data_IF_766210874921
#
_entry.id   IF_766210874921
#
_cell.length_a   1.000
_cell.length_b   1.000
_cell.length_c   1.000
_cell.angle_alpha   90.00
_cell.angle_beta   90.00
_cell.angle_gamma   90.00
#
_symmetry.space_group_name_H-M   'P 1'
#
loop_
_entity.id
_entity.type
_entity.pdbx_description
1 polymer ?
#
# COMPACT_ATOMS: atom_id res chain seq x y z
N UNK A 1 -1.88 -18.79 -7.21
CA UNK A 1 -2.76 -18.16 -7.42
C UNK A 1 -3.01 -18.15 -8.92
N UNK A 2 -2.22 -17.96 -9.62
CA UNK A 2 -2.74 -18.29 -10.94
C UNK A 2 -3.42 -19.81 -11.44
N UNK A 3 -2.66 -21.34 -11.44
CA UNK A 3 -3.27 -22.39 -11.63
C UNK A 3 -4.60 -22.48 -11.21
N UNK A 4 -5.10 -21.62 -9.60
CA UNK A 4 -6.28 -21.61 -9.33
C UNK A 4 -7.28 -20.82 -10.34
N UNK A 5 -6.80 -19.38 -10.71
CA UNK A 5 -7.26 -18.70 -11.44
C UNK A 5 -7.21 -19.52 -13.25
N UNK A 6 -6.62 -19.91 -13.77
CA UNK A 6 -5.67 -19.97 -15.37
C UNK A 6 -6.36 -21.79 -15.18
N UNK A 7 -6.18 -22.53 -14.12
CA UNK A 7 -6.55 -24.20 -14.55
C UNK A 7 -7.68 -24.44 -13.71
N UNK A 8 -7.99 -24.04 -12.59
CA UNK A 8 -9.01 -24.85 -11.61
C UNK A 8 -10.60 -23.66 -11.61
N UNK A 9 -10.52 -22.68 -12.02
CA UNK A 9 -11.35 -21.52 -12.14
C UNK A 9 -11.91 -21.51 -10.59
N UNK A 10 -11.38 -21.46 -9.35
CA UNK A 10 -10.94 -21.38 -7.86
C UNK A 10 -11.29 -19.67 -7.62
N UNK A 11 -11.01 -18.85 -8.54
CA UNK A 11 -11.06 -17.29 -8.36
C UNK A 11 -11.95 -16.50 -9.35
N UNK A 12 -13.38 -16.37 -8.68
CA UNK A 12 -14.74 -16.31 -9.33
C UNK A 12 -15.07 -14.80 -9.41
N UNK A 13 -15.24 -14.40 -10.53
CA UNK A 13 -15.56 -12.90 -10.56
C UNK A 13 -16.80 -12.49 -9.67
N UNK A 14 -17.17 -11.83 -9.28
CA UNK A 14 -18.12 -11.15 -8.42
C UNK A 14 -18.81 -10.01 -9.01
N UNK A 15 -18.10 -8.29 -8.55
CA UNK A 15 -18.86 -7.23 -9.52
C UNK A 15 -17.22 -6.48 -10.20
N UNK A 16 -17.32 -5.61 -11.27
CA UNK A 16 -16.31 -4.71 -11.08
C UNK A 16 -16.69 -3.71 -10.05
N UNK A 17 -15.78 -2.77 -8.96
CA UNK A 17 -15.85 -1.94 -8.33
C UNK A 17 -15.51 -0.84 -8.81
N UNK A 18 -14.56 -0.61 -9.32
CA UNK A 18 -13.47 0.50 -9.88
C UNK A 18 -12.87 0.42 -11.59
N UNK A 19 -13.30 1.12 -12.48
CA UNK A 19 -12.69 1.11 -13.83
C UNK A 19 -12.24 2.69 -14.48
N UNK A 20 -11.11 3.24 -14.11
CA UNK A 20 -10.89 4.39 -14.61
C UNK A 20 -9.41 4.08 -15.24
N UNK A 21 -9.16 4.76 -16.33
CA UNK A 21 -7.94 4.73 -16.86
C UNK A 21 -6.93 3.57 -17.25
N UNK A 22 -7.66 2.22 -16.93
CA UNK A 22 -7.12 1.00 -16.68
C UNK A 22 -6.85 0.87 -15.26
N UNK A 23 -7.30 1.12 -14.62
CA UNK A 23 -6.82 0.78 -13.19
C UNK A 23 -8.11 0.07 -12.78
N UNK A 24 -7.81 -1.51 -12.68
CA UNK A 24 -9.14 -2.43 -11.94
C UNK A 24 -9.46 -2.36 -10.80
N UNK A 25 -10.57 -2.25 -10.17
CA UNK A 25 -10.94 -2.89 -8.70
C UNK A 25 -11.99 -3.69 -8.80
N UNK A 26 -11.75 -5.13 -8.81
CA UNK A 26 -12.73 -6.30 -8.54
C UNK A 26 -12.67 -7.16 -7.87
N UNK A 27 -14.52 -7.13 -7.02
CA UNK A 27 -14.54 -7.76 -5.98
C UNK A 27 -14.55 -9.69 -6.69
N UNK A 28 -14.18 -10.55 -5.93
CA UNK A 28 -13.95 -11.66 -6.29
C UNK A 28 -14.11 -13.07 -5.31
N UNK A 29 -14.71 -13.98 -5.65
CA UNK A 29 -13.97 -15.17 -4.34
C UNK A 29 -13.03 -16.05 -4.85
N UNK A 30 -11.98 -16.22 -3.94
CA UNK A 30 -11.03 -17.20 -4.22
C UNK A 30 -11.15 -18.44 -3.19
N UNK A 31 -11.05 -19.46 -3.69
CA UNK A 31 -11.27 -20.92 -3.26
C UNK A 31 -12.64 -20.54 -1.95
N UNK A 32 -13.45 -19.84 -2.17
CA UNK A 32 -14.84 -19.79 -1.27
C UNK A 32 -14.39 -18.32 -0.81
N UNK A 33 -13.57 -18.14 -0.43
CA UNK A 33 -13.35 -16.56 0.56
C UNK A 33 -13.57 -15.36 -0.67
N UNK A 34 -14.11 -14.45 0.65
CA UNK A 34 -13.89 -12.77 -0.53
C UNK A 34 -12.49 -12.50 -0.68
N UNK A 35 -12.83 -12.04 -1.76
CA UNK A 35 -10.89 -10.94 -1.88
C UNK A 35 -11.18 -10.07 -3.06
N UNK A 36 -10.61 -8.97 -3.18
CA UNK A 36 -10.25 -7.97 -4.22
C UNK A 36 -9.30 -8.11 -4.81
N UNK A 37 -9.40 -7.89 -6.24
CA UNK A 37 -8.22 -7.89 -7.02
C UNK A 37 -8.09 -6.74 -7.71
N UNK A 38 -6.64 -6.48 -7.75
CA UNK A 38 -6.43 -5.51 -8.41
C UNK A 38 -5.11 -5.13 -9.30
N UNK A 39 -5.70 -4.25 -9.93
CA UNK A 39 -4.08 -3.82 -11.23
C UNK A 39 -4.29 -2.40 -11.76
N UNK A 40 -3.15 -1.65 -11.54
CA UNK A 40 -2.86 -0.50 -11.97
C UNK A 40 -3.26 -0.17 -13.41
N UNK A 41 -2.91 -1.23 -14.09
CA UNK A 41 -3.09 -0.92 -16.06
C UNK A 41 -3.70 -2.26 -16.36
N UNK A 42 -4.33 -2.23 -17.37
CA UNK A 42 -5.64 -2.88 -17.78
C UNK A 42 -4.62 -4.23 -18.37
N UNK A 43 -4.04 -4.20 -19.55
CA UNK A 43 -3.21 -5.28 -20.19
C UNK A 43 -1.50 -5.20 -19.47
N UNK A 44 -1.32 -6.33 -19.40
CA UNK A 44 -0.06 -7.33 -19.55
C UNK A 44 0.89 -6.81 -20.12
N UNK A 45 0.80 -6.18 -20.91
CA UNK A 45 1.77 -5.84 -22.31
C UNK A 45 1.64 -4.30 -22.09
N UNK A 46 1.07 -3.57 -21.21
CA UNK A 46 1.25 -2.07 -20.65
C UNK A 46 2.35 -2.10 -19.79
N UNK A 47 2.72 -2.96 -19.05
CA UNK A 47 4.05 -3.48 -18.65
C UNK A 47 5.51 -3.19 -18.77
N UNK A 48 6.29 -2.19 -18.46
CA UNK A 48 8.16 -2.33 -19.36
C UNK A 48 7.77 -4.03 -19.23
N UNK A 49 8.74 -4.61 -20.64
CA UNK A 49 8.99 -6.02 -19.84
C UNK A 49 10.27 -6.02 -19.43
N UNK A 50 10.96 -6.81 -18.54
CA UNK A 50 12.32 -6.95 -18.16
C UNK A 50 13.25 -7.20 -19.02
N UNK A 51 14.04 -6.13 -19.68
CA UNK A 51 14.78 -5.70 -20.65
C UNK A 51 15.43 -6.59 -20.73
N UNK A 52 16.02 -7.78 -19.63
CA UNK A 52 17.13 -8.71 -19.30
C UNK A 52 16.51 -10.00 -19.91
N UNK A 53 15.41 -9.86 -19.97
CA UNK A 53 14.77 -11.14 -20.95
C UNK A 53 14.60 -11.28 -22.62
N UNK A 54 14.92 -9.53 -23.02
CA UNK A 54 15.22 -9.23 -24.18
C UNK A 54 16.19 -9.28 -24.77
N UNK A 55 17.38 -9.01 -24.24
CA UNK A 55 18.68 -9.44 -24.81
C UNK A 55 18.78 -10.97 -24.26
N UNK A 56 19.38 -11.56 -25.63
CA UNK A 56 19.85 -13.44 -26.04
C UNK A 56 20.49 -13.34 -24.44
N UNK A 57 20.92 -12.71 -23.53
CA UNK A 57 20.81 -13.26 -22.55
C UNK A 57 20.13 -14.45 -22.10
N UNK A 58 19.86 -15.60 -22.29
CA UNK A 58 18.73 -16.61 -22.27
C UNK A 58 17.85 -16.03 -20.79
N UNK A 59 16.85 -16.76 -20.17
CA UNK A 59 15.89 -16.33 -19.57
C UNK A 59 16.10 -17.12 -18.56
N UNK A 60 16.96 -18.05 -19.13
CA UNK A 60 17.39 -19.62 -18.35
C UNK A 60 18.57 -19.33 -17.35
N UNK A 61 19.05 -18.26 -17.45
CA UNK A 61 20.65 -17.82 -16.83
C UNK A 61 19.96 -16.91 -15.69
N UNK A 62 19.36 -16.25 -15.13
CA UNK A 62 19.05 -15.38 -14.15
C UNK A 62 19.03 -15.90 -12.72
N UNK A 63 20.18 -16.22 -12.00
CA UNK A 63 20.37 -16.33 -11.08
C UNK A 63 19.11 -16.04 -9.75
N UNK A 64 18.87 -16.66 -8.49
CA UNK A 64 18.00 -15.68 -7.73
C UNK A 64 18.50 -14.76 -6.98
N UNK A 65 19.68 -14.50 -7.10
CA UNK A 65 20.60 -13.60 -6.53
C UNK A 65 20.06 -12.34 -7.72
N UNK A 66 20.42 -12.17 -9.01
CA UNK A 66 20.17 -11.34 -9.91
C UNK A 66 18.50 -10.70 -9.68
N UNK A 67 17.93 -11.60 -9.32
CA UNK A 67 16.24 -11.87 -8.99
C UNK A 67 15.82 -10.75 -8.08
N UNK A 68 17.02 -10.71 -7.07
CA UNK A 68 16.56 -10.41 -5.80
C UNK A 68 17.28 -9.27 -6.11
N UNK A 69 18.77 -9.11 -7.03
CA UNK A 69 19.05 -7.44 -6.90
C UNK A 69 18.31 -6.86 -7.48
N UNK A 70 17.56 -7.26 -9.09
CA UNK A 70 16.58 -5.78 -9.81
C UNK A 70 15.57 -6.00 -9.02
N UNK A 71 15.07 -7.38 -8.16
CA UNK A 71 13.72 -6.73 -7.28
C UNK A 71 13.94 -5.63 -6.34
N UNK A 72 14.71 -5.71 -5.64
CA UNK A 72 15.35 -4.92 -4.28
C UNK A 72 15.82 -3.56 -5.07
N UNK A 73 16.49 -3.57 -6.11
CA UNK A 73 16.24 -1.81 -6.94
C UNK A 73 14.88 -1.18 -6.79
N UNK A 74 13.66 -2.25 -7.75
CA UNK A 74 12.65 -1.47 -8.16
C UNK A 74 12.02 -1.33 -6.74
N UNK A 75 12.11 -2.19 -5.89
CA UNK A 75 11.22 -2.24 -4.49
C UNK A 75 12.01 -0.75 -4.03
N UNK A 76 13.23 -0.05 -4.38
CA UNK A 76 13.57 1.11 -3.52
C UNK A 76 13.60 1.72 -4.69
N UNK A 77 13.15 1.69 -5.86
CA UNK A 77 12.23 3.12 -6.61
C UNK A 77 11.42 3.38 -6.16
N UNK A 78 10.64 2.09 -6.47
CA UNK A 78 9.08 2.63 -5.75
C UNK A 78 8.38 3.29 -4.74
N UNK A 79 9.48 2.88 -3.59
CA UNK A 79 9.73 3.16 -1.94
C UNK A 79 10.04 5.13 -1.76
N UNK A 80 10.71 5.12 -3.43
CA UNK A 80 11.43 6.34 -3.09
C UNK A 80 12.54 6.55 -2.09
N UNK A 81 13.28 5.53 -2.23
CA UNK A 81 14.35 5.33 -1.32
C UNK A 81 15.87 5.71 -1.69
N UNK A 82 15.71 5.41 -3.34
CA UNK A 82 16.96 5.63 -3.91
C UNK A 82 18.06 6.64 -3.71
N UNK A 83 17.87 7.66 -3.66
CA UNK A 83 18.79 8.82 -3.18
C UNK A 83 19.24 8.79 -1.65
N UNK A 84 20.08 8.19 -1.45
CA UNK A 84 20.91 8.19 0.06
C UNK A 84 21.59 9.80 -0.24
N UNK A 85 20.89 10.69 0.02
CA UNK A 85 21.61 12.11 -0.09
C UNK A 85 22.15 12.10 1.70
N UNK A 86 23.55 12.18 1.28
CA UNK A 86 24.75 12.01 2.68
C UNK A 86 23.67 13.56 3.99
N UNK A 87 23.13 13.39 4.26
CA UNK A 87 22.87 14.56 5.20
C UNK A 87 23.43 14.50 6.11
N UNK A 88 24.09 15.28 6.85
CA UNK A 88 25.01 14.96 8.17
C UNK A 88 24.39 14.41 9.47
N UNK A 89 25.06 13.98 9.95
CA UNK A 89 24.89 13.32 11.41
C UNK A 89 24.02 11.80 11.15
N UNK A 90 24.37 10.89 10.98
CA UNK A 90 24.17 9.86 11.83
C UNK A 90 24.14 8.55 10.68
N UNK A 91 25.25 7.87 11.16
CA UNK A 91 25.74 6.51 10.14
C UNK A 91 24.09 5.09 10.22
N UNK A 92 23.37 5.09 9.35
CA UNK A 92 22.55 4.04 9.11
C UNK A 92 22.58 3.18 7.60
N UNK A 93 23.65 2.23 8.10
CA UNK A 93 23.52 0.72 7.19
C UNK A 93 22.96 0.86 5.85
N UNK A 94 23.53 0.90 4.85
CA UNK A 94 23.58 0.32 3.25
C UNK A 94 22.86 -1.26 3.18
N UNK A 95 23.18 -1.50 4.62
CA UNK A 95 22.78 -3.17 4.52
C UNK A 95 21.61 -3.70 5.30
N UNK A 96 20.78 -2.71 6.37
CA UNK A 96 19.60 -3.54 6.88
C UNK A 96 18.37 -4.05 6.17
N UNK A 97 18.20 -3.54 5.10
CA UNK A 97 17.15 -4.06 4.05
C UNK A 97 17.24 -5.17 3.49
N UNK A 98 18.68 -5.17 2.56
CA UNK A 98 19.61 -6.90 2.22
C UNK A 98 19.85 -7.57 2.83
N UNK A 99 19.91 -7.27 4.30
CA UNK A 99 20.16 -8.53 5.32
C UNK A 99 19.32 -8.82 6.07
N UNK A 100 18.05 -7.88 6.33
CA UNK A 100 16.50 -8.57 6.93
C UNK A 100 15.79 -9.04 5.74
N UNK A 101 16.38 -8.84 4.37
CA UNK A 101 15.68 -10.23 3.27
C UNK A 101 16.70 -11.63 3.01
N UNK A 102 18.01 -10.84 3.18
CA UNK A 102 19.27 -12.09 3.26
C UNK A 102 19.04 -12.91 4.57
N UNK A 103 18.46 -12.58 5.45
CA UNK A 103 18.33 -13.53 6.76
C UNK A 103 17.24 -14.65 6.44
N UNK A 104 16.04 -14.30 6.06
CA UNK A 104 14.58 -15.21 5.79
C UNK A 104 15.00 -15.86 4.27
N UNK A 105 15.81 -15.54 3.77
CA UNK A 105 15.75 -16.54 2.20
C UNK A 105 17.06 -17.11 2.02
N UNK A 106 16.78 -18.88 2.87
CA UNK A 106 17.29 -19.72 2.59
C UNK A 106 17.18 -19.72 0.73
N UNK A 107 18.03 -19.03 0.49
CA UNK A 107 18.22 -18.76 -1.14
C UNK A 107 18.24 -20.23 -1.40
N UNK A 108 17.34 -21.45 -1.83
CA UNK A 108 17.06 -22.76 -2.54
C UNK A 108 17.81 -22.16 -3.84
N UNK A 109 18.19 -22.94 -4.47
CA UNK A 109 18.42 -23.12 -5.67
C UNK A 109 17.24 -23.22 -6.95
N UNK A 110 16.76 -21.85 -6.73
CA UNK A 110 14.84 -22.38 -7.50
C UNK A 110 15.38 -21.59 -8.94
N UNK A 111 14.79 -21.84 -9.81
CA UNK A 111 14.81 -21.69 -11.32
C UNK A 111 13.77 -20.79 -11.29
N UNK A 112 13.60 -19.77 -11.68
CA UNK A 112 12.55 -19.20 -11.97
C UNK A 112 12.22 -18.88 -13.71
N UNK A 113 10.85 -19.37 -14.17
CA UNK A 113 10.25 -19.31 -15.78
C UNK A 113 10.18 -18.25 -15.86
N UNK A 114 10.19 -17.87 -17.62
CA UNK A 114 9.94 -16.47 -18.18
C UNK A 114 8.70 -15.75 -17.67
N UNK A 115 7.70 -16.17 -17.32
CA UNK A 115 6.20 -15.76 -17.38
C UNK A 115 6.70 -15.71 -15.70
N UNK A 116 7.05 -16.37 -15.12
CA UNK A 116 6.94 -15.83 -12.94
C UNK A 116 8.03 -14.54 -12.85
N UNK A 117 9.41 -14.97 -13.67
CA UNK A 117 9.74 -12.82 -13.80
C UNK A 117 9.05 -12.11 -14.51
N UNK A 118 8.34 -12.75 -15.40
CA UNK A 118 7.15 -11.10 -16.34
C UNK A 118 6.51 -10.91 -15.17
N UNK A 119 5.72 -11.84 -14.77
CA UNK A 119 4.57 -11.45 -13.43
C UNK A 119 4.95 -10.99 -12.69
N UNK A 120 6.32 -11.32 -11.83
CA UNK A 120 7.07 -10.40 -10.72
C UNK A 120 7.33 -9.21 -10.98
N UNK A 121 7.94 -8.92 -12.46
CA UNK A 121 7.98 -7.82 -12.86
C UNK A 121 7.15 -6.31 -13.10
N UNK A 122 5.76 -6.69 -13.71
CA UNK A 122 5.10 -6.21 -14.15
C UNK A 122 4.22 -6.04 -12.70
N UNK A 123 4.48 -6.57 -11.23
CA UNK A 123 3.92 -6.57 -9.93
C UNK A 123 5.09 -5.25 -9.45
N UNK A 124 5.87 -5.30 -9.64
CA UNK A 124 7.03 -4.36 -8.78
C UNK A 124 6.68 -2.82 -9.59
N UNK A 125 6.51 -2.79 -10.96
CA UNK A 125 5.89 -1.67 -11.36
C UNK A 125 4.88 -0.90 -10.48
N UNK A 126 3.51 -1.77 -9.68
CA UNK A 126 2.46 -1.12 -9.37
C UNK A 126 3.24 -0.74 -7.98
N UNK A 127 3.42 0.70 -7.51
CA UNK A 127 3.72 1.02 -6.56
C UNK A 127 2.85 0.88 -5.27
N UNK A 128 1.59 0.67 -5.30
CA UNK A 128 0.83 0.12 -4.59
C UNK A 128 0.96 -1.57 -3.86
N UNK A 129 0.95 -2.54 -4.88
CA UNK A 129 1.44 -3.75 -4.78
C UNK A 129 2.97 -3.69 -4.39
N UNK A 130 3.91 -2.76 -4.65
CA UNK A 130 5.00 -2.98 -3.97
C UNK A 130 4.99 -2.17 -2.57
N UNK A 131 4.28 -1.31 -2.09
CA UNK A 131 3.72 -0.49 -0.75
C UNK A 131 3.57 -1.80 0.37
N UNK A 132 2.29 -2.58 -0.33
CA UNK A 132 1.24 -3.23 0.58
C UNK A 132 2.60 -4.40 0.12
N UNK A 133 2.86 -5.51 -0.07
CA UNK A 133 4.01 -6.51 -0.02
C UNK A 133 5.03 -6.01 1.12
N UNK A 134 5.72 -4.78 0.77
CA UNK A 134 6.76 -4.61 1.48
C UNK A 134 6.06 -4.11 3.42
N UNK A 135 4.89 -3.75 3.55
CA UNK A 135 4.28 -3.20 4.76
C UNK A 135 3.82 -4.06 5.44
N UNK A 136 3.04 -4.58 4.29
CA UNK A 136 2.24 -6.17 5.70
C UNK A 136 3.17 -6.73 6.30
N UNK A 137 4.19 -7.08 6.32
CA UNK A 137 4.80 -8.08 7.50
C UNK A 137 5.16 -6.61 8.60
N UNK A 138 4.93 -5.39 8.50
CA UNK A 138 5.72 -4.45 9.13
C UNK A 138 4.54 -3.69 10.21
N UNK A 139 3.39 -3.50 9.12
CA UNK A 139 2.44 -2.86 9.87
C UNK A 139 1.02 -3.58 9.35
N UNK A 140 0.30 -3.36 10.69
CA UNK A 140 -1.22 -4.15 10.67
C UNK A 140 -1.95 -3.07 9.99
N UNK A 141 -1.23 -1.92 9.65
CA UNK A 141 -2.43 -0.76 9.18
C UNK A 141 -2.69 -0.60 7.02
N UNK A 142 -2.07 -1.66 6.71
CA UNK A 142 -2.14 -2.13 5.43
C UNK A 142 -2.59 -3.23 4.79
N UNK A 143 -3.32 -3.15 3.88
CA UNK A 143 -4.09 -4.65 3.35
C UNK A 143 -3.08 -5.49 2.89
N UNK A 144 -3.15 -7.26 3.32
CA UNK A 144 -2.60 -8.22 2.79
C UNK A 144 -2.70 -8.71 1.63
N UNK A 145 -1.39 -8.35 0.63
CA UNK A 145 -1.71 -9.34 -0.47
C UNK A 145 -1.41 -10.51 0.16
N UNK A 146 -2.45 -11.53 -0.44
CA UNK A 146 -2.99 -12.72 -1.00
C UNK A 146 -2.17 -13.87 -1.79
N UNK A 147 -2.09 -12.97 -2.74
CA UNK A 147 -1.42 -14.12 -3.94
C UNK A 147 -1.60 -12.82 -5.65
N UNK A 148 -0.92 -13.18 -6.17
CA UNK A 148 -0.80 -13.06 -7.73
C UNK A 148 -1.07 -13.71 -8.71
N UNK A 149 -1.22 -13.16 -9.75
CA UNK A 149 -0.87 -14.38 -11.12
C UNK A 149 -0.99 -12.61 -12.42
N UNK A 150 -0.30 -13.25 -12.99
CA UNK A 150 0.47 -11.90 -14.10
C UNK A 150 0.35 -10.82 -13.38
N UNK A 151 -0.25 -9.92 -14.04
CA UNK A 151 -0.06 -8.06 -13.28
C UNK A 151 -1.35 -8.03 -12.26
N UNK A 152 -2.18 -9.27 -12.00
CA UNK A 152 -2.99 -9.05 -11.43
C UNK A 152 -2.65 -8.70 -9.57
N UNK A 153 -3.26 -8.30 -8.67
CA UNK A 153 -3.19 -8.85 -7.22
C UNK A 153 -4.16 -9.14 -6.62
N UNK A 154 -3.95 -10.40 -5.64
CA UNK A 154 -5.73 -10.36 -4.73
C UNK A 154 -5.28 -9.43 -3.29
N UNK A 155 -5.60 -8.84 -2.74
CA UNK A 155 -5.39 -8.85 -1.46
C UNK A 155 -6.88 -8.66 -0.51
N UNK A 156 -6.78 -9.14 0.70
CA UNK A 156 -8.07 -9.41 1.52
C UNK A 156 -9.76 -8.34 1.22
N UNK A 157 -10.13 -8.68 2.03
CA UNK A 157 -11.81 -8.47 1.60
C UNK A 157 -11.76 -7.15 2.54
N UNK A 158 -12.28 -6.25 2.50
CA UNK A 158 -12.49 -5.04 3.88
C UNK A 158 -13.94 -4.63 3.80
N UNK A 159 -13.88 -3.72 5.25
CA UNK A 159 -15.16 -2.89 4.74
C UNK A 159 -14.87 -1.62 4.56
N UNK A 160 -14.57 -0.90 3.29
CA UNK A 160 -13.80 0.02 2.82
C UNK A 160 -15.10 1.43 3.09
N UNK A 161 -14.37 2.50 3.48
CA UNK A 161 -15.04 3.89 3.87
C UNK A 161 -16.38 4.03 2.87
N UNK A 162 -17.19 4.88 3.02
CA UNK A 162 -17.61 5.58 2.17
C UNK A 162 -17.86 6.93 2.29
N UNK A 163 -17.95 8.27 1.79
CA UNK A 163 -18.20 9.71 2.09
C UNK A 163 -19.93 10.10 2.16
N UNK A 164 -20.77 9.12 1.96
CA UNK A 164 -22.28 9.56 2.22
C UNK A 164 -22.86 8.92 3.17
N UNK A 165 -22.15 8.09 4.05
CA UNK A 165 -22.95 7.55 5.36
C UNK A 165 -22.50 8.67 6.56
N UNK A 166 -23.59 8.36 7.76
CA UNK A 166 -23.14 9.23 8.83
C UNK A 166 -21.87 9.08 9.54
N UNK A 167 -21.79 7.45 9.14
CA UNK A 167 -20.23 6.71 9.56
C UNK A 167 -19.52 6.80 8.83
N UNK A 168 -17.86 6.49 8.69
CA UNK A 168 -17.02 6.27 7.49
C UNK A 168 -17.67 5.09 7.17
N UNK A 169 -17.83 4.08 8.12
CA UNK A 169 -17.84 2.51 7.81
C UNK A 169 -19.09 2.50 8.06
N UNK A 170 -19.74 0.83 7.25
CA UNK A 170 -20.62 -0.37 7.14
C UNK A 170 -20.16 -0.65 8.65
N UNK A 171 -20.76 -1.17 9.88
CA UNK A 171 -20.48 -1.25 11.31
C UNK A 171 -21.15 -2.69 10.80
N UNK A 172 -22.26 -3.02 10.28
CA UNK A 172 -23.04 -4.07 10.26
C UNK A 172 -22.53 -5.20 9.69
N UNK A 173 -21.21 -5.52 8.77
CA UNK A 173 -20.19 -6.49 8.66
C UNK A 173 -19.40 -6.61 9.95
N UNK A 174 -19.19 -6.20 10.97
CA UNK A 174 -17.90 -6.03 12.06
C UNK A 174 -18.67 -7.15 13.38
N UNK A 175 -19.56 -7.64 13.00
CA UNK A 175 -20.11 -8.20 14.52
C UNK A 175 -19.06 -9.25 14.75
N UNK A 176 -18.25 -8.94 15.76
CA UNK A 176 -17.12 -10.20 16.53
C UNK A 176 -17.88 -11.09 17.10
N UNK A 177 -17.81 -12.22 17.77
CA UNK A 177 -18.27 -13.01 19.21
C UNK A 177 -16.99 -12.54 19.86
N UNK A 178 -17.20 -12.67 21.40
CA UNK A 178 -15.92 -12.50 21.84
C UNK A 178 -15.32 -13.79 22.16
N UNK A 179 -14.06 -14.51 21.92
CA UNK A 179 -13.08 -14.61 22.58
C UNK A 179 -13.45 -15.66 24.05
N UNK A 180 -13.94 -16.40 24.49
CA UNK A 180 -14.43 -17.13 26.04
C UNK A 180 -13.50 -16.85 26.38
N UNK A 181 -13.77 -16.06 27.92
CA UNK A 181 -13.37 -16.31 29.40
C UNK A 181 -14.41 -17.46 29.90
N UNK A 182 -14.17 -18.45 30.34
CA UNK A 182 -15.06 -19.36 30.47
C UNK A 182 -15.63 -18.96 32.34
N UNK A 183 -16.69 -17.60 32.20
CA UNK A 183 -17.75 -18.70 33.32
C UNK A 183 -18.46 -17.32 33.30
N UNK A 184 -19.85 -18.68 32.77
CA UNK A 184 -21.53 -17.62 33.79
C UNK A 184 -21.97 -16.81 32.58
N UNK A 185 -23.50 -17.91 32.49
CA UNK A 185 -24.27 -17.46 31.39
C UNK A 185 -24.58 -15.76 31.04
N UNK A 186 -24.31 -15.38 29.98
CA UNK A 186 -24.93 -14.00 29.66
C UNK A 186 -24.75 -14.39 28.10
N UNK A 187 -26.06 -13.40 27.40
CA UNK A 187 -26.14 -13.25 25.99
C UNK A 187 -24.89 -12.20 25.26
N UNK A 188 -24.52 -12.92 24.06
CA UNK A 188 -23.13 -12.26 23.73
C UNK A 188 -23.15 -10.86 23.66
N UNK A 189 -22.79 -9.47 24.58
CA UNK A 189 -22.83 -8.13 24.20
C UNK A 189 -21.87 -8.01 23.20
N UNK A 190 -22.93 -7.88 22.29
CA UNK A 190 -22.50 -7.12 20.77
C UNK A 190 -21.83 -5.88 21.58
N UNK A 191 -20.73 -4.98 20.54
CA UNK A 191 -20.46 -3.97 21.11
C UNK A 191 -21.29 -2.56 20.91
N UNK A 192 -21.78 -2.12 21.60
CA UNK A 192 -22.26 -1.05 21.27
C UNK A 192 -21.35 -0.16 20.11
N UNK A 193 -22.74 0.85 19.05
CA UNK A 193 -22.20 1.00 17.98
C UNK A 193 -20.96 2.21 18.63
N UNK A 194 -21.28 3.07 19.82
CA UNK A 194 -20.34 4.21 20.31
C UNK A 194 -18.88 3.70 20.55
N UNK A 195 -18.46 2.51 21.21
CA UNK A 195 -17.79 1.67 21.22
C UNK A 195 -17.14 1.19 19.90
N UNK A 196 -17.28 0.93 19.13
CA UNK A 196 -17.13 0.56 17.94
C UNK A 196 -16.70 1.84 17.33
N UNK A 197 -17.00 2.62 17.02
CA UNK A 197 -16.61 4.05 16.94
C UNK A 197 -15.33 4.61 17.52
N UNK A 198 -15.37 4.77 18.94
CA UNK A 198 -14.19 4.71 19.46
C UNK A 198 -13.18 3.91 19.65
N UNK A 199 -13.54 3.15 18.94
CA UNK A 199 -11.84 2.03 18.67
C UNK A 199 -11.36 2.25 17.29
N UNK A 200 -12.48 2.66 16.56
CA UNK A 200 -12.06 2.75 15.02
C UNK A 200 -11.15 3.99 15.07
N UNK A 201 -11.41 5.24 15.66
CA UNK A 201 -11.24 6.43 16.15
C UNK A 201 -9.67 6.40 16.94
N UNK A 202 -9.85 5.36 17.57
CA UNK A 202 -8.36 5.00 18.00
C UNK A 202 -7.14 4.36 17.42
N UNK A 203 -8.05 3.07 16.90
CA UNK A 203 -7.27 2.87 15.42
C UNK A 203 -6.42 3.52 14.33
N UNK A 204 -6.88 4.63 14.02
CA UNK A 204 -6.88 6.37 13.11
C UNK A 204 -5.66 6.09 13.64
N UNK A 205 -5.49 6.68 14.94
CA UNK A 205 -4.02 7.34 15.62
C UNK A 205 -3.29 6.58 16.08
N UNK A 206 -3.74 5.05 16.15
CA UNK A 206 -2.27 4.19 16.10
C UNK A 206 -1.71 4.23 14.81
N UNK A 207 -2.76 4.16 13.55
CA UNK A 207 -2.36 4.04 12.48
C UNK A 207 -1.11 5.47 12.06
N UNK A 208 -1.52 6.27 12.37
CA UNK A 208 -1.25 7.97 11.98
C UNK A 208 0.49 7.66 12.73
N UNK A 209 0.54 7.03 13.80
CA UNK A 209 1.89 6.87 14.90
C UNK A 209 2.31 5.86 14.72
N UNK A 210 2.35 4.70 13.96
CA UNK A 210 2.95 3.71 13.68
C UNK A 210 3.55 4.61 11.90
N UNK A 211 2.97 4.86 11.58
CA UNK A 211 3.60 5.71 10.36
C UNK A 211 4.67 6.58 10.16
N UNK A 212 4.21 7.06 11.06
CA UNK A 212 5.46 8.48 11.55
C UNK A 212 6.79 8.18 12.65
N UNK A 213 6.64 6.95 12.77
CA UNK A 213 7.36 6.29 13.83
C UNK A 213 7.92 4.77 13.87
N UNK A 214 7.43 3.84 13.21
CA UNK A 214 7.79 2.38 13.04
C UNK A 214 8.74 2.64 12.22
N UNK A 215 9.21 3.12 11.04
CA UNK A 215 10.28 3.16 9.41
C UNK A 215 10.86 3.69 10.10
N UNK A 216 12.33 3.81 9.58
CA UNK A 216 13.46 4.47 9.15
C UNK A 216 13.31 6.17 8.63
N UNK A 217 12.44 5.98 8.01
CA UNK A 217 11.25 7.28 7.41
C UNK A 217 10.26 7.21 7.72
N UNK A 218 9.47 8.55 7.93
CA UNK A 218 8.13 8.33 7.94
C UNK A 218 7.28 8.37 6.59
N UNK A 219 6.35 7.85 6.74
CA UNK A 219 5.19 7.22 5.87
C UNK A 219 4.20 8.51 5.89
N UNK A 220 3.98 8.73 4.31
CA UNK A 220 3.29 10.46 4.25
C UNK A 220 2.47 9.42 3.44
N UNK A 221 0.83 9.56 3.71
CA UNK A 221 -0.39 9.60 2.80
C UNK A 221 -0.91 10.77 2.78
N UNK A 222 -1.07 11.02 0.93
CA UNK A 222 -1.16 12.12 0.45
C UNK A 222 -2.60 11.98 -0.36
N UNK A 223 -3.13 11.24 -0.61
CA UNK A 223 -4.59 11.77 -0.94
C UNK A 223 -5.52 10.34 0.03
N UNK A 224 -6.39 11.53 0.82
CA UNK A 224 -7.21 10.99 2.40
C UNK A 224 -8.54 11.18 1.81
N UNK A 225 -9.03 10.27 1.75
CA UNK A 225 -10.62 9.85 1.65
C UNK A 225 -11.00 8.86 2.65
N UNK A 226 -12.38 8.67 2.79
CA UNK A 226 -12.85 7.25 3.03
C UNK A 226 -12.66 6.27 2.44
N UNK A 227 -12.60 6.49 1.33
CA UNK A 227 -13.13 5.31 0.64
C UNK A 227 -11.11 4.73 0.33
N UNK A 228 -10.06 5.22 0.72
CA UNK A 228 -9.08 4.32 0.37
C UNK A 228 -8.94 3.98 1.86
N UNK A 229 -9.70 4.03 2.68
CA UNK A 229 -9.76 3.46 4.08
C UNK A 229 -10.52 2.39 4.33
N UNK A 230 -10.34 1.51 5.05
CA UNK A 230 -11.39 0.37 5.69
C UNK A 230 -10.93 -0.55 7.10
N UNK A 231 -12.10 -0.94 7.31
CA UNK A 231 -11.89 -1.74 8.49
C UNK A 231 -11.67 -3.39 8.87
N UNK A 232 -10.73 -3.73 9.39
CA UNK A 232 -11.45 -5.21 9.37
C UNK A 232 -12.07 -5.56 10.64
N UNK A 233 -12.24 -7.45 10.72
CA UNK A 233 -13.44 -7.69 11.57
C UNK A 233 -13.15 -6.87 13.53
N UNK A 234 -11.70 -6.61 13.62
CA UNK A 234 -11.31 -6.38 15.13
C UNK A 234 -11.83 -5.17 15.11
N UNK A 235 -11.72 -3.83 14.18
CA UNK A 235 -11.90 -2.71 14.16
C UNK A 235 -11.16 -2.11 14.02
N UNK A 236 -9.84 -2.83 13.29
CA UNK A 236 -8.23 -2.54 12.96
C UNK A 236 -8.92 -1.51 11.76
N UNK A 237 -8.12 -0.16 11.62
CA UNK A 237 -8.13 0.53 10.36
C UNK A 237 -6.74 0.53 9.47
N UNK A 238 -7.18 0.28 8.53
CA UNK A 238 -6.31 -0.43 7.32
C UNK A 238 -6.46 0.83 5.94
N UNK A 239 -5.34 1.25 5.77
CA UNK A 239 -5.28 1.83 4.34
C UNK A 239 -5.37 0.95 3.45
N UNK A 240 -6.38 1.01 2.70
CA UNK A 240 -6.53 0.12 1.21
C UNK A 240 -6.38 0.88 0.03
N UNK A 241 -5.78 1.89 -0.20
CA UNK A 241 -5.47 2.61 -1.45
C UNK A 241 -4.34 3.45 -0.73
N UNK A 242 -2.68 2.27 -1.67
CA UNK A 242 -1.84 3.40 -0.92
C UNK A 242 -0.94 4.09 -2.23
N UNK A 243 -1.32 4.61 -3.32
CA UNK A 243 -0.84 4.78 -4.85
C UNK A 243 -0.70 6.32 -4.63
N UNK A 244 -0.81 7.34 -3.73
CA UNK A 244 -0.70 7.99 -3.20
C UNK A 244 0.32 8.20 -1.90
N UNK A 245 1.22 6.83 -1.32
CA UNK A 245 1.90 6.95 -0.36
C UNK A 245 3.45 7.07 -0.70
N UNK A 246 4.13 7.59 0.35
CA UNK A 246 6.12 8.54 -0.25
C UNK A 246 6.80 8.14 1.54
N UNK A 247 7.55 7.95 1.59
CA UNK A 247 8.90 7.97 2.48
C UNK A 247 9.29 8.93 2.09
N UNK A 248 9.58 9.70 3.33
CA UNK A 248 10.01 10.84 3.56
C UNK A 248 11.21 11.70 2.52
N UNK A 249 12.33 11.13 2.36
CA UNK A 249 13.10 11.41 0.94
C UNK A 249 12.43 11.94 -0.07
N UNK A 250 11.28 10.95 -1.00
CA UNK A 250 10.59 11.20 -1.97
C UNK A 250 9.42 12.62 -1.29
N UNK A 251 8.73 12.51 -0.76
CA UNK A 251 7.94 13.59 -0.23
C UNK A 251 8.79 15.00 -0.44
N UNK A 252 9.94 14.86 0.18
CA UNK A 252 10.84 15.85 0.40
C UNK A 252 11.22 16.87 -1.35
N UNK A 253 11.67 15.45 -2.18
CA UNK A 253 11.63 15.83 -3.76
C UNK A 253 10.32 16.31 -4.05
N UNK A 254 9.20 15.72 -3.87
CA UNK A 254 7.71 15.89 -4.67
C UNK A 254 7.61 17.58 -4.11
N UNK A 255 7.81 17.60 -2.81
CA UNK A 255 7.48 18.99 -2.30
C UNK A 255 9.15 20.69 -2.41
N UNK A 256 9.45 20.28 -3.08
CA UNK A 256 10.53 21.19 -3.21
C UNK A 256 10.41 21.71 -4.95
N UNK A 257 9.27 22.25 -5.01
CA UNK A 257 8.67 23.39 -5.88
C UNK A 257 8.81 24.54 -5.69
N UNK A 258 8.74 25.31 -6.86
CA UNK A 258 8.89 26.70 -7.28
C UNK A 258 7.14 27.18 -6.31
N UNK A 259 7.66 28.42 -5.54
CA UNK A 259 5.88 28.34 -5.09
C UNK A 259 6.15 30.97 -5.40
N UNK A 260 4.66 30.77 -5.32
CA UNK A 260 4.58 32.28 -5.00
C UNK A 260 3.15 32.48 -3.75
N UNK A 261 2.81 31.59 -3.21
CA UNK A 261 1.86 31.16 -1.92
C UNK A 261 1.56 29.68 -1.51
N UNK A 262 1.44 29.71 -0.51
CA UNK A 262 1.12 28.48 0.27
C UNK A 262 0.21 27.91 -0.62
N UNK A 263 -0.29 28.23 -1.23
CA UNK A 263 -1.23 26.94 -2.11
C UNK A 263 -0.83 26.29 -3.15
N UNK A 264 0.49 26.94 -3.83
CA UNK A 264 1.21 26.42 -4.71
C UNK A 264 2.29 25.19 -3.98
N UNK A 265 2.72 25.04 -2.81
CA UNK A 265 2.90 24.35 -2.20
C UNK A 265 2.21 23.03 -1.44
N UNK A 266 1.71 22.19 -2.36
CA UNK A 266 0.93 21.27 -2.16
C UNK A 266 0.80 20.28 -3.60
N UNK A 267 0.69 18.88 -3.00
CA UNK A 267 0.45 17.43 -3.35
C UNK A 267 -0.76 16.60 -2.72
N UNK A 268 -1.76 16.70 -3.73
CA UNK A 268 -3.00 16.09 -2.89
C UNK A 268 -3.36 16.89 -1.66
N UNK A 269 -3.64 15.72 -0.79
CA UNK A 269 -3.34 16.92 0.53
C UNK A 269 -2.32 16.58 1.47
N UNK A 270 -1.53 16.30 1.05
CA UNK A 270 -0.06 17.04 1.16
C UNK A 270 0.58 18.39 0.86
N UNK A 271 0.96 19.09 1.94
CA UNK A 271 0.78 20.35 2.22
C UNK A 271 1.93 21.31 3.10
N UNK A 272 2.77 22.01 2.14
CA UNK A 272 3.77 22.99 2.84
C UNK A 272 3.69 23.81 2.88
N UNK A 273 4.87 25.39 3.15
CA UNK A 273 5.27 26.18 3.24
C UNK A 273 5.89 27.18 2.19
N UNK A 274 5.09 28.19 1.42
CA UNK A 274 6.24 28.89 0.88
C UNK A 274 6.72 30.10 1.16
N UNK A 275 8.35 30.19 1.23
CA UNK A 275 9.20 30.51 1.63
C UNK A 275 9.02 31.89 0.64
N UNK A 276 8.44 33.36 0.46
CA UNK A 276 8.57 34.22 -0.22
C UNK A 276 9.58 35.00 -0.90
N UNK A 277 10.84 34.98 0.26
CA UNK A 277 12.04 35.37 0.08
C UNK A 277 12.27 34.26 -1.48
N UNK A 278 12.84 32.76 -0.86
CA UNK A 278 13.40 32.10 -1.71
C UNK A 278 12.47 32.05 -3.03
N UNK A 279 11.24 31.80 -2.86
CA UNK A 279 10.30 31.67 -3.86
C UNK A 279 10.29 29.74 -4.19
N UNK A 280 10.38 29.40 -2.99
CA UNK A 280 10.34 28.32 -2.84
C UNK A 280 9.61 27.39 -1.61
N UNK A 281 8.82 26.08 -1.78
CA UNK A 281 8.21 25.40 -0.74
C UNK A 281 9.19 24.62 0.21
N UNK A 282 8.75 24.56 1.19
CA UNK A 282 9.31 23.83 2.46
C UNK A 282 9.34 22.54 1.83
N UNK A 283 10.32 21.94 2.31
CA UNK A 283 10.31 20.41 1.64
C UNK A 283 9.75 19.56 2.92
N UNK A 284 9.74 20.22 3.98
CA UNK A 284 8.83 19.77 5.26
C UNK A 284 7.32 19.41 5.23
N UNK A 285 6.72 18.66 5.40
CA UNK A 285 5.45 18.85 5.42
C UNK A 285 4.88 19.56 6.25
N UNK A 286 4.15 20.38 6.69
CA UNK A 286 3.03 21.07 7.45
C UNK A 286 1.82 20.17 8.03
N UNK A 287 0.94 19.29 7.53
CA UNK A 287 0.20 18.70 7.84
C UNK A 287 0.44 17.33 7.82
N UNK A 288 -0.91 16.26 8.76
CA UNK A 288 -0.80 14.89 9.12
C UNK A 288 -1.19 13.95 8.14
N UNK A 289 -1.05 12.87 8.27
CA UNK A 289 -1.85 11.51 7.86
C UNK A 289 -3.17 11.59 8.02
N UNK A 290 -4.28 12.21 8.55
CA UNK A 290 -5.51 12.54 8.18
C UNK A 290 -5.97 13.62 8.04
N UNK A 291 -5.44 14.81 8.25
CA UNK A 291 -5.62 16.30 7.41
C UNK A 291 -6.13 16.31 6.11
N UNK A 292 -7.38 16.61 5.42
CA UNK A 292 -7.62 16.91 4.10
C UNK A 292 -7.55 18.14 4.03
N UNK A 293 -7.13 18.39 3.00
CA UNK A 293 -6.82 20.02 2.29
C UNK A 293 -8.71 20.55 2.25
N UNK A 294 -8.83 21.63 2.95
CA UNK A 294 -10.26 22.04 2.26
C UNK A 294 -9.88 22.81 1.12
N UNK A 295 -10.27 22.25 -0.02
CA UNK A 295 -10.65 23.16 -1.02
C UNK A 295 -11.84 24.30 -0.53
N UNK A 296 -11.58 25.93 -0.46
CA UNK A 296 -12.83 26.67 -0.54
C UNK A 296 -12.38 26.84 -2.24
N UNK A 297 -13.70 26.03 -2.30
CA UNK A 297 -14.33 26.25 -3.79
C UNK A 297 -15.19 27.65 -3.66
N UNK A 298 -15.09 28.38 -3.55
CA UNK A 298 -15.23 30.00 -3.43
C UNK A 298 -16.41 29.61 -4.24
N UNK A 299 -17.45 29.86 -4.07
CA UNK A 299 -18.82 30.15 -4.47
C UNK A 299 -19.06 31.63 -5.18
#
# INVERSE_FOLDING_TARGET
MCEDLCGLGLVQYKRCLYYENGKKVIEARWRGNPIILKSKLENFSSYEPLGILDYQVAAEDLSALDVVFYATMEVRNSLGLSEDTEDEEGGATNGSLAKLWGQKLKIREKSYSRAELASLWSLLQQEEYTFLRVLQDLSTHVAQVLGSCGHFYAVEYLSAGHAWDQNIFSLDEVAVPRLQDQDQAGVPERWTTREMVHRIAISFLDMVWHFDHDFTHRLHLCDIKPENFAIRKDLTVVAIDVDMAFFEPKMRDILEQNCSSDEDCSFFDCSSRCDPLRRRCSPRRRNTNLQVRRHFSSS
#
